data_IF_691024599586
#
_entry.id   IF_691024599586
#
_cell.length_a   1.000
_cell.length_b   1.000
_cell.length_c   1.000
_cell.angle_alpha   90.00
_cell.angle_beta   90.00
_cell.angle_gamma   90.00
#
_symmetry.space_group_name_H-M   'P 1'
#
loop_
_entity.id
_entity.type
_entity.pdbx_description
1 polymer ?
#
# COMPACT_ATOMS: atom_id res chain seq x y z
N UNK A 1 -32.09 -43.17 41.64
CA UNK A 1 -31.16 -42.22 41.23
C UNK A 1 -32.16 -43.15 39.79
N UNK A 2 -32.60 -41.99 39.19
CA UNK A 2 -33.31 -42.14 37.63
C UNK A 2 -32.63 -42.34 36.65
N UNK A 3 -32.18 -43.05 35.83
CA UNK A 3 -31.78 -43.34 34.38
C UNK A 3 -32.02 -41.83 33.29
N UNK A 4 -33.24 -42.12 33.28
CA UNK A 4 -34.12 -41.05 32.96
C UNK A 4 -33.90 -39.33 33.08
N UNK A 5 -33.27 -39.51 34.08
CA UNK A 5 -32.81 -37.91 34.56
C UNK A 5 -31.30 -37.56 34.38
N UNK A 6 -30.10 -38.58 33.96
CA UNK A 6 -29.01 -38.90 33.53
C UNK A 6 -29.01 -38.49 32.24
N UNK A 7 -30.22 -38.57 31.57
CA UNK A 7 -29.92 -38.63 30.12
C UNK A 7 -30.51 -37.32 29.69
N UNK A 8 -31.47 -36.86 30.50
CA UNK A 8 -32.08 -35.36 30.16
C UNK A 8 -31.10 -34.26 30.66
N UNK A 9 -30.13 -34.46 31.49
CA UNK A 9 -29.12 -33.53 32.18
C UNK A 9 -27.76 -33.33 31.27
N UNK A 10 -27.79 -34.34 30.44
CA UNK A 10 -26.64 -35.22 29.62
C UNK A 10 -26.63 -34.20 28.53
N UNK A 11 -28.21 -34.09 27.71
CA UNK A 11 -28.69 -33.78 26.68
C UNK A 11 -28.54 -32.31 26.55
N UNK A 12 -28.97 -31.60 27.96
CA UNK A 12 -28.96 -29.84 28.10
C UNK A 12 -27.72 -29.32 28.24
N UNK A 13 -26.68 -30.35 28.67
CA UNK A 13 -25.31 -29.85 28.58
C UNK A 13 -24.39 -30.24 27.56
N UNK A 14 -24.47 -31.15 26.60
CA UNK A 14 -24.28 -31.43 25.24
C UNK A 14 -24.76 -29.71 24.51
N UNK A 15 -25.82 -29.51 24.60
CA UNK A 15 -27.01 -28.51 23.88
C UNK A 15 -25.53 -27.29 24.21
N UNK A 16 -25.74 -26.69 25.81
CA UNK A 16 -25.34 -25.88 26.03
C UNK A 16 -23.91 -25.34 25.57
N UNK A 17 -22.99 -26.60 25.05
CA UNK A 17 -21.66 -26.43 24.62
C UNK A 17 -22.01 -26.14 23.34
N UNK A 18 -22.49 -26.72 22.66
CA UNK A 18 -22.38 -26.65 21.41
C UNK A 18 -23.04 -25.06 20.89
N UNK A 19 -23.78 -24.39 21.55
CA UNK A 19 -24.43 -23.11 21.82
C UNK A 19 -23.55 -22.09 22.21
N UNK A 20 -22.62 -22.68 23.16
CA UNK A 20 -21.29 -21.83 23.52
C UNK A 20 -20.02 -22.08 22.68
N UNK A 21 -19.91 -23.03 22.34
CA UNK A 21 -18.84 -22.55 20.66
C UNK A 21 -19.42 -22.14 19.50
N UNK A 22 -20.29 -22.20 19.38
CA UNK A 22 -21.07 -21.26 18.06
C UNK A 22 -21.19 -20.22 18.28
N UNK A 23 -21.51 -19.36 19.23
CA UNK A 23 -21.45 -17.98 20.04
C UNK A 23 -19.53 -17.73 19.80
N UNK A 24 -18.99 -18.45 20.37
CA UNK A 24 -17.44 -18.18 20.47
C UNK A 24 -16.95 -17.77 18.91
N UNK A 25 -17.46 -18.89 18.24
CA UNK A 25 -16.83 -18.75 17.03
C UNK A 25 -17.20 -17.80 16.42
N UNK A 26 -18.78 -17.17 16.39
CA UNK A 26 -19.37 -15.88 15.85
C UNK A 26 -18.86 -14.71 16.48
N UNK A 27 -18.58 -14.56 17.45
CA UNK A 27 -17.50 -13.83 18.50
C UNK A 27 -15.97 -13.46 17.59
N UNK A 28 -15.51 -14.24 17.77
CA UNK A 28 -14.29 -14.45 17.00
C UNK A 28 -13.92 -14.24 15.55
N UNK A 29 -15.52 -14.73 15.06
CA UNK A 29 -15.00 -13.93 13.59
C UNK A 29 -15.42 -12.48 13.34
N UNK A 30 -16.15 -11.99 14.48
CA UNK A 30 -16.90 -10.54 14.19
C UNK A 30 -15.39 -9.85 14.92
N UNK A 31 -14.61 -10.44 15.76
CA UNK A 31 -13.22 -9.46 16.36
C UNK A 31 -12.49 -9.37 14.84
N UNK A 32 -11.84 -10.73 14.40
CA UNK A 32 -10.95 -10.96 12.72
C UNK A 32 -11.75 -9.81 11.99
N UNK A 33 -12.90 -9.45 11.60
CA UNK A 33 -13.48 -8.49 10.82
C UNK A 33 -13.51 -7.10 11.17
N UNK A 34 -13.33 -6.87 12.36
CA UNK A 34 -13.22 -5.40 12.61
C UNK A 34 -11.82 -5.40 12.69
N UNK A 35 -10.97 -6.24 13.38
CA UNK A 35 -9.22 -6.07 13.18
C UNK A 35 -8.89 -5.53 11.91
N UNK A 36 -9.59 -6.24 10.80
CA UNK A 36 -9.18 -6.10 9.00
C UNK A 36 -9.72 -5.06 8.49
N UNK A 37 -10.91 -4.49 9.29
CA UNK A 37 -11.38 -3.14 8.41
C UNK A 37 -10.88 -1.39 9.23
N UNK A 38 -10.21 -2.25 10.44
CA UNK A 38 -9.35 -1.24 11.00
C UNK A 38 -7.96 -1.16 10.12
N UNK A 39 -7.82 -2.87 10.26
CA UNK A 39 -5.90 -2.14 9.62
C UNK A 39 -6.46 -1.55 8.00
N UNK A 40 -7.33 -1.74 7.37
CA UNK A 40 -7.56 -1.06 5.97
C UNK A 40 -7.76 0.34 6.48
N UNK A 41 -8.39 0.76 6.85
CA UNK A 41 -8.71 2.13 7.60
C UNK A 41 -7.57 2.82 7.80
N UNK A 42 -6.52 2.30 8.58
CA UNK A 42 -5.41 3.02 9.06
C UNK A 42 -4.30 2.85 7.83
N UNK A 43 -4.27 1.76 7.15
CA UNK A 43 -3.10 1.84 5.90
C UNK A 43 -3.89 2.68 5.08
N UNK A 44 -5.15 2.72 4.87
CA UNK A 44 -5.41 4.26 3.96
C UNK A 44 -5.12 5.75 4.39
N UNK A 45 -5.60 5.77 5.76
CA UNK A 45 -5.16 6.92 6.31
C UNK A 45 -3.81 7.44 6.24
N UNK A 46 -2.50 6.25 6.48
CA UNK A 46 -1.34 7.04 6.53
C UNK A 46 -1.06 7.41 4.85
N UNK A 47 -1.40 6.39 3.59
CA UNK A 47 -1.34 6.82 2.48
C UNK A 47 -1.71 7.90 2.11
N UNK A 48 -3.13 8.20 2.79
CA UNK A 48 -3.52 9.74 2.19
C UNK A 48 -2.65 10.69 2.86
N UNK A 49 -2.45 10.77 3.85
CA UNK A 49 -1.30 11.63 4.66
C UNK A 49 -0.18 11.85 3.98
N UNK A 50 0.67 10.67 3.04
CA UNK A 50 1.90 10.77 2.66
C UNK A 50 1.48 11.45 1.27
N UNK A 51 0.02 11.18 1.05
CA UNK A 51 -0.56 11.74 -0.84
C UNK A 51 -0.48 13.30 -0.21
N UNK A 52 -1.04 13.98 0.84
CA UNK A 52 -1.01 15.20 1.43
C UNK A 52 -0.07 15.95 1.47
N UNK A 53 1.60 15.05 2.35
CA UNK A 53 2.58 16.06 2.36
C UNK A 53 2.99 16.08 1.23
N UNK A 54 3.18 15.33 -0.17
CA UNK A 54 3.48 15.04 -1.24
C UNK A 54 2.82 16.28 -2.06
N UNK A 55 1.94 16.17 -1.96
CA UNK A 55 1.09 17.95 -2.64
C UNK A 55 1.39 18.76 -2.42
N UNK A 56 1.66 18.67 -0.61
CA UNK A 56 2.24 20.27 -0.33
C UNK A 56 3.77 20.50 -0.73
N UNK A 57 4.56 19.39 -0.91
CA UNK A 57 5.74 20.07 -1.74
C UNK A 57 5.48 20.01 -3.26
N UNK A 58 4.70 19.32 -3.78
CA UNK A 58 4.83 20.00 -5.22
C UNK A 58 4.43 21.66 -5.17
N UNK A 59 3.73 21.91 -4.69
CA UNK A 59 2.94 23.23 -4.65
C UNK A 59 4.24 24.33 -4.73
N UNK A 60 5.63 24.03 -3.97
CA UNK A 60 6.69 24.60 -3.52
C UNK A 60 7.50 24.87 -4.97
N UNK A 61 7.60 23.44 -5.28
CA UNK A 61 8.11 23.34 -6.66
C UNK A 61 7.89 24.05 -8.19
N UNK A 62 8.65 24.25 -8.81
CA UNK A 62 8.18 25.20 -10.01
C UNK A 62 7.33 24.52 -10.70
N UNK A 63 6.97 24.99 -11.79
CA UNK A 63 5.55 23.97 -12.71
C UNK A 63 5.94 23.35 -13.75
N UNK A 64 6.96 22.26 -13.80
CA UNK A 64 7.53 21.71 -14.62
C UNK A 64 6.46 20.33 -15.40
N UNK A 65 7.16 19.75 -16.19
CA UNK A 65 6.53 18.80 -16.95
C UNK A 65 6.18 17.26 -15.74
N UNK A 66 7.51 17.43 -15.26
CA UNK A 66 7.64 15.85 -14.63
C UNK A 66 6.99 16.49 -13.04
N UNK A 67 6.89 17.84 -12.54
CA UNK A 67 6.32 17.95 -11.02
C UNK A 67 4.89 17.57 -11.40
N UNK A 68 3.65 18.14 -12.37
CA UNK A 68 2.91 17.88 -13.42
C UNK A 68 2.04 16.33 -13.13
N UNK A 69 3.20 15.28 -13.47
CA UNK A 69 2.96 14.34 -13.39
C UNK A 69 3.21 13.78 -12.25
N UNK A 70 4.22 14.20 -11.80
CA UNK A 70 4.10 13.50 -9.85
C UNK A 70 2.40 13.76 -9.51
N UNK A 71 1.89 15.01 -9.72
CA UNK A 71 1.21 15.79 -8.68
C UNK A 71 -0.39 14.37 -9.54
N UNK A 72 -0.04 14.52 -10.60
CA UNK A 72 -1.37 13.51 -11.40
C UNK A 72 -1.24 12.10 -10.64
N UNK A 73 -0.09 11.61 -10.95
CA UNK A 73 0.39 10.01 -9.78
C UNK A 73 -0.20 9.77 -8.72
N UNK A 74 0.29 10.66 -7.90
CA UNK A 74 -0.01 11.12 -6.23
C UNK A 74 -1.70 11.12 -6.21
N UNK A 75 -2.23 12.00 -6.58
CA UNK A 75 -3.64 12.27 -6.92
C UNK A 75 -4.21 11.04 -7.00
N UNK A 76 -4.11 10.42 -8.25
CA UNK A 76 -4.40 9.13 -8.14
C UNK A 76 -4.53 7.74 -7.63
N UNK A 77 -3.50 7.64 -6.70
CA UNK A 77 -3.22 6.77 -5.93
C UNK A 77 -3.87 7.13 -4.78
N UNK A 78 -4.28 8.63 -3.98
CA UNK A 78 -5.16 9.09 -3.50
C UNK A 78 -6.40 8.93 -3.29
N UNK A 79 -6.80 9.18 -4.50
CA UNK A 79 -8.05 8.71 -5.04
C UNK A 79 -8.61 7.45 -5.20
N UNK A 80 -7.88 6.66 -5.55
CA UNK A 80 -7.96 5.01 -5.16
C UNK A 80 -7.78 4.57 -3.75
N UNK A 81 -7.27 4.95 -3.52
CA UNK A 81 -7.04 5.12 -1.68
C UNK A 81 -8.10 5.11 -0.58
N UNK A 82 -8.53 6.10 -1.92
CA UNK A 82 -10.04 7.00 -0.71
C UNK A 82 -11.10 6.18 -1.20
N UNK A 83 -10.99 5.56 -2.44
CA UNK A 83 -12.61 4.70 -3.20
C UNK A 83 -12.44 3.72 -2.33
N UNK A 84 -11.06 2.87 -1.86
CA UNK A 84 -10.91 1.89 -1.56
C UNK A 84 -11.83 1.86 0.34
N UNK A 85 -11.02 3.02 0.79
CA UNK A 85 -11.75 3.26 2.34
C UNK A 85 -13.02 3.41 2.57
N UNK A 86 -13.49 3.75 2.01
CA UNK A 86 -15.04 4.83 1.18
C UNK A 86 -15.93 3.13 1.33
N UNK A 87 -15.58 2.45 0.79
CA UNK A 87 -16.20 1.17 0.24
C UNK A 87 -16.45 -0.03 1.52
N UNK A 88 -17.60 -0.24 2.14
CA UNK A 88 -18.57 -1.28 2.60
C UNK A 88 -17.62 -2.87 2.38
N UNK A 89 -16.66 -2.88 1.93
CA UNK A 89 -15.94 -3.75 1.93
C UNK A 89 -16.73 -5.37 2.83
N UNK A 90 -16.75 -6.77 2.19
CA UNK A 90 -17.57 -8.02 2.14
C UNK A 90 -16.14 -8.39 2.98
N UNK A 91 -16.29 -9.97 3.46
CA UNK A 91 -15.31 -10.53 3.94
C UNK A 91 -14.15 -11.22 3.14
N UNK A 92 -15.12 -11.31 1.35
CA UNK A 92 -14.07 -11.79 0.20
C UNK A 92 -13.29 -10.95 -0.37
N UNK A 93 -14.15 -9.74 -0.20
CA UNK A 93 -13.59 -8.45 -0.72
C UNK A 93 -12.04 -7.84 -0.27
N UNK A 94 -11.91 -7.87 1.36
CA UNK A 94 -11.21 -7.65 2.41
C UNK A 94 -9.61 -7.80 1.87
N UNK A 95 -9.05 -8.93 1.71
CA UNK A 95 -8.03 -9.17 1.33
C UNK A 95 -7.21 -8.96 0.42
N UNK A 96 -8.06 -8.87 -1.15
CA UNK A 96 -7.96 -7.97 -2.10
C UNK A 96 -7.40 -6.38 -1.98
N UNK A 97 -8.32 -5.44 -0.96
CA UNK A 97 -8.49 -4.57 -0.76
C UNK A 97 -7.30 -3.90 0.15
N UNK A 98 -6.68 -4.73 1.14
CA UNK A 98 -5.76 -5.08 1.89
C UNK A 98 -4.39 -5.14 0.70
N UNK A 99 -4.35 -5.79 -0.16
CA UNK A 99 -3.52 -5.90 -0.78
C UNK A 99 -3.12 -4.65 -1.91
N UNK A 100 -4.42 -4.28 -2.22
CA UNK A 100 -4.30 -3.14 -3.14
C UNK A 100 -3.99 -2.15 -2.52
N UNK A 101 -3.62 -1.66 -1.12
CA UNK A 101 -4.06 -0.71 -0.33
C UNK A 101 -2.07 -1.07 0.12
N UNK A 102 -1.64 -2.00 0.27
CA UNK A 102 0.31 -2.35 0.60
C UNK A 102 0.66 -1.94 -0.82
N UNK A 103 0.20 -2.12 -1.79
CA UNK A 103 0.56 -1.66 -3.45
C UNK A 103 0.66 -0.06 -3.54
N UNK A 104 -0.21 0.22 -3.21
CA UNK A 104 -0.77 1.70 -3.21
C UNK A 104 0.43 2.42 -2.07
N UNK A 105 0.30 1.78 -0.97
CA UNK A 105 1.37 2.20 0.31
C UNK A 105 2.64 2.33 -0.83
N UNK A 106 3.04 1.04 -1.13
CA UNK A 106 4.27 1.57 -1.97
C UNK A 106 4.70 2.31 -2.76
N UNK A 107 3.93 2.86 -3.57
CA UNK A 107 3.59 3.55 -4.77
C UNK A 107 4.05 5.14 -4.44
N UNK A 108 3.31 5.05 -3.67
CA UNK A 108 3.40 6.63 -2.52
C UNK A 108 4.62 6.75 -1.85
N UNK A 109 4.95 6.09 -1.17
CA UNK A 109 6.83 5.87 -0.63
C UNK A 109 7.71 5.93 -2.18
N UNK A 110 7.46 5.70 -3.00
CA UNK A 110 8.25 6.13 -4.45
C UNK A 110 8.01 6.95 -4.53
N UNK A 111 6.62 7.45 -4.53
CA UNK A 111 6.47 9.19 -5.50
C UNK A 111 7.24 9.93 -4.38
N UNK A 112 6.45 10.26 -3.33
CA UNK A 112 7.60 10.50 -1.79
C UNK A 112 9.27 10.95 -2.90
N UNK A 113 9.75 9.71 -2.45
CA UNK A 113 11.27 10.00 -2.46
C UNK A 113 11.31 10.43 -3.89
N UNK A 114 10.73 10.09 -5.24
CA UNK A 114 11.24 10.95 -6.42
C UNK A 114 10.91 12.78 -6.09
N UNK A 115 10.02 12.83 -5.22
CA UNK A 115 9.63 14.17 -4.94
C UNK A 115 10.88 14.73 -4.14
N UNK A 116 11.12 14.41 -3.04
CA UNK A 116 12.38 14.88 -2.19
C UNK A 116 13.58 15.11 -3.01
N UNK A 117 13.78 14.51 -3.87
CA UNK A 117 14.77 14.33 -5.21
C UNK A 117 14.90 16.00 -5.88
N UNK A 118 13.40 16.13 -6.30
CA UNK A 118 13.51 17.31 -6.69
C UNK A 118 13.44 18.62 -5.85
N UNK A 119 13.01 18.64 -4.33
CA UNK A 119 12.95 19.23 -2.93
C UNK A 119 14.29 19.41 -3.15
N UNK A 120 15.57 18.87 -3.28
CA UNK A 120 16.75 18.72 -2.75
C UNK A 120 17.56 19.38 -4.22
N UNK A 121 17.03 19.10 -5.09
CA UNK A 121 17.56 20.05 -6.14
C UNK A 121 17.44 21.64 -6.15
N UNK A 122 15.86 21.59 -6.01
CA UNK A 122 15.71 22.72 -5.59
C UNK A 122 16.25 23.65 -4.30
N UNK A 123 16.44 23.50 -3.62
CA UNK A 123 17.09 23.80 -2.06
C UNK A 123 18.80 23.97 -2.88
N UNK A 124 19.49 22.91 -3.29
CA UNK A 124 20.80 22.62 -3.82
C UNK A 124 20.98 23.66 -4.87
N UNK A 125 19.95 24.38 -5.47
CA UNK A 125 20.10 25.24 -7.42
C UNK A 125 20.87 23.97 -8.27
N UNK A 126 20.92 23.00 -8.09
CA UNK A 126 21.70 21.67 -9.29
C UNK A 126 20.85 21.68 -9.98
N UNK A 127 21.12 21.10 -10.93
CA UNK A 127 19.77 20.23 -11.87
C UNK A 127 20.16 19.16 -11.30
N UNK A 128 18.74 18.07 -11.21
CA UNK A 128 18.61 16.30 -10.91
C UNK A 128 19.49 16.03 -11.67
N UNK A 129 20.82 15.73 -11.26
CA UNK A 129 21.49 14.56 -11.80
C UNK A 129 21.50 13.10 -11.49
N UNK A 130 21.61 12.26 -12.17
CA UNK A 130 21.37 10.41 -12.30
C UNK A 130 21.69 10.12 -10.87
N UNK A 131 23.14 10.80 -10.57
CA UNK A 131 23.75 10.17 -9.10
C UNK A 131 22.68 10.67 -7.62
N UNK A 132 22.26 11.79 -8.30
CA UNK A 132 21.20 12.32 -6.94
C UNK A 132 19.89 10.60 -6.80
N UNK A 133 19.72 10.47 -7.74
CA UNK A 133 18.50 8.97 -7.73
C UNK A 133 18.88 8.15 -7.13
N UNK A 134 20.55 7.93 -6.99
CA UNK A 134 20.75 6.49 -6.68
C UNK A 134 21.20 6.65 -5.08
N UNK A 135 21.60 7.95 -4.20
CA UNK A 135 21.99 8.10 -3.08
C UNK A 135 21.18 7.84 -2.63
N UNK A 136 20.00 8.07 -2.30
CA UNK A 136 18.73 8.31 -2.00
C UNK A 136 17.91 6.76 -1.53
N UNK A 137 18.66 5.56 -2.11
CA UNK A 137 17.82 4.23 -2.04
C UNK A 137 17.09 3.72 -3.47
N UNK A 138 16.69 4.43 -4.49
CA UNK A 138 16.41 3.77 -5.50
C UNK A 138 17.11 2.46 -5.65
N UNK A 139 17.19 0.70 -5.35
CA UNK A 139 17.17 0.29 -5.65
C UNK A 139 16.86 0.21 -7.57
N UNK A 140 17.59 0.32 -8.94
CA UNK A 140 17.52 0.75 -10.42
C UNK A 140 16.64 -0.78 -10.25
N UNK A 141 15.46 -0.79 -10.28
CA UNK A 141 14.37 -1.50 -11.20
C UNK A 141 15.43 -2.65 -12.27
N UNK A 142 15.01 -3.88 -12.34
CA UNK A 142 16.74 -4.69 -12.83
C UNK A 142 15.92 -4.49 -14.09
N UNK A 143 16.56 -3.55 -14.94
CA UNK A 143 16.16 -3.62 -16.81
C UNK A 143 16.81 -4.37 -16.93
N UNK A 144 16.37 -5.47 -17.91
CA UNK A 144 16.63 -6.89 -18.34
C UNK A 144 17.13 -6.43 -20.04
N UNK A 145 18.02 -5.44 -19.82
CA UNK A 145 19.10 -5.03 -21.14
C UNK A 145 19.98 -6.11 -21.77
N UNK A 146 19.57 -7.29 -22.21
CA UNK A 146 20.40 -8.23 -22.88
C UNK A 146 20.02 -7.72 -24.59
N UNK A 147 21.01 -7.47 -25.36
CA UNK A 147 21.79 -7.74 -26.52
C UNK A 147 23.04 -7.40 -26.69
N UNK A 148 24.20 -7.46 -26.73
CA UNK A 148 25.27 -7.93 -27.65
C UNK A 148 25.29 -6.86 -28.45
N UNK A 149 26.39 -6.33 -28.94
CA UNK A 149 26.85 -5.65 -30.23
C UNK A 149 28.13 -4.65 -29.98
N UNK A 150 29.56 -5.21 -29.87
CA UNK A 150 30.66 -5.03 -30.62
C UNK A 150 30.51 -3.64 -31.14
N UNK A 151 31.67 -3.05 -30.37
CA UNK A 151 33.17 -3.17 -31.17
C UNK A 151 33.29 -2.38 -32.76
N UNK A 152 33.22 -1.42 -33.10
CA UNK A 152 35.31 -0.57 -32.70
C UNK A 152 35.32 1.04 -32.95
N UNK A 153 36.38 1.24 -32.68
CA UNK A 153 36.70 2.78 -32.67
C UNK A 153 37.14 3.43 -33.90
N UNK A 154 37.41 4.37 -33.92
CA UNK A 154 37.53 5.19 -34.89
C UNK A 154 38.82 5.29 -35.82
N UNK A 155 39.26 5.58 -37.08
CA UNK A 155 40.69 5.70 -37.80
C UNK A 155 39.98 6.17 -39.19
N UNK A 156 40.64 7.26 -39.87
CA UNK A 156 41.21 8.54 -40.10
C UNK A 156 41.23 8.57 -41.50
N UNK A 157 41.41 9.86 -41.25
CA UNK A 157 42.19 11.17 -42.42
C UNK A 157 41.92 10.58 -44.15
N UNK A 158 41.11 11.64 -44.47
CA UNK A 158 41.43 12.04 -46.52
C UNK A 158 40.88 12.91 -46.45
#
# INVERSE_FOLDING_TARGET
MNPQDLFSRGWWIATGLLAAVGAWVLARLRRRRTERHLHVARLAAEIVEVARSIEADLQELPRTSEAVELARRCGECRRRTTDTASRRLRDDALEDAIGQLHDDHRRVVDLRSEVDVLMVAKRSGQPVSRELRFARGTKPGRSRFTTTGLLTRPSSLG
#
